data_IF_590155015930
#
_entry.id   IF_590155015930
#
_cell.length_a   1.000
_cell.length_b   1.000
_cell.length_c   1.000
_cell.angle_alpha   90.00
_cell.angle_beta   90.00
_cell.angle_gamma   90.00
#
_symmetry.space_group_name_H-M   'P 1'
#
loop_
_entity.id
_entity.type
_entity.pdbx_description
1 polymer ?
#
# COMPACT_ATOMS: atom_id res chain seq x y z
N UNK A 1 -0.95 -4.94 -23.03
CA UNK A 1 -0.99 -4.04 -22.10
C UNK A 1 -0.64 -5.15 -20.82
N UNK A 2 -0.05 -4.03 -19.58
CA UNK A 2 -0.11 -4.09 -18.39
C UNK A 2 -1.70 -4.54 -17.49
N UNK A 3 -1.66 -5.44 -17.29
CA UNK A 3 -2.64 -5.41 -16.28
C UNK A 3 -2.43 -5.26 -14.78
N UNK A 4 -2.82 -4.08 -14.33
CA UNK A 4 -2.87 -3.60 -12.72
C UNK A 4 -3.66 -4.96 -12.18
N UNK A 5 -2.51 -5.38 -11.24
CA UNK A 5 -3.34 -6.45 -9.85
C UNK A 5 -3.07 -5.31 -8.58
N UNK A 6 -3.75 -5.57 -7.45
CA UNK A 6 -3.16 -4.89 -6.13
C UNK A 6 -2.26 -6.44 -5.43
N UNK A 7 -1.21 -5.86 -5.07
CA UNK A 7 -0.43 -6.79 -4.45
C UNK A 7 -0.45 -6.20 -2.72
N UNK A 8 -0.79 -5.14 -1.97
CA UNK A 8 -0.30 -5.09 -1.14
C UNK A 8 -0.13 -2.81 -1.46
N UNK A 9 -0.74 -2.67 0.17
CA UNK A 9 -0.56 -0.82 -0.05
C UNK A 9 0.37 -0.50 1.90
N UNK A 10 1.06 0.16 1.49
CA UNK A 10 2.31 0.65 2.68
C UNK A 10 1.23 1.83 3.44
N UNK A 11 1.65 1.52 4.68
CA UNK A 11 1.54 2.68 5.79
C UNK A 11 2.68 2.81 6.58
N UNK A 12 3.55 4.55 6.19
CA UNK A 12 4.40 4.69 6.67
C UNK A 12 4.45 4.87 8.57
N UNK A 13 4.78 4.42 9.20
CA UNK A 13 4.96 4.27 10.57
C UNK A 13 6.73 5.60 10.90
N UNK A 14 7.33 5.60 9.82
CA UNK A 14 8.67 5.97 10.49
C UNK A 14 9.20 5.48 11.53
N UNK A 15 9.86 5.56 12.71
CA UNK A 15 10.55 5.36 13.95
C UNK A 15 9.70 4.99 14.52
N UNK A 16 8.23 4.46 14.66
CA UNK A 16 7.08 4.35 15.64
C UNK A 16 6.53 3.18 15.06
N UNK A 17 7.00 2.00 14.59
CA UNK A 17 6.29 0.82 14.24
C UNK A 17 6.00 0.30 15.00
N UNK A 18 5.90 0.32 16.33
CA UNK A 18 5.43 -0.41 17.35
C UNK A 18 3.93 0.28 18.24
N UNK A 19 4.24 1.43 17.79
CA UNK A 19 3.24 2.46 18.11
C UNK A 19 1.90 2.23 16.84
N UNK A 20 2.57 2.71 15.96
CA UNK A 20 1.61 2.01 14.69
C UNK A 20 0.92 0.38 14.98
N UNK A 21 1.74 -0.77 15.19
CA UNK A 21 0.71 -1.46 15.61
C UNK A 21 0.24 -2.28 16.48
N UNK A 22 0.09 -1.00 17.59
CA UNK A 22 -0.94 -1.40 18.79
C UNK A 22 -1.91 -0.15 18.38
N UNK A 23 -1.83 0.69 17.35
CA UNK A 23 -3.02 1.43 16.81
C UNK A 23 -3.67 0.48 15.97
N UNK A 24 -3.20 -0.29 15.52
CA UNK A 24 -3.59 -1.16 13.96
C UNK A 24 -4.18 -2.47 14.70
N UNK A 25 -3.79 -3.18 16.22
CA UNK A 25 -4.69 -4.20 16.38
C UNK A 25 -5.26 -3.66 17.61
N UNK A 26 -5.57 -2.82 17.71
CA UNK A 26 -6.62 -1.97 18.42
C UNK A 26 -7.99 -1.59 17.63
N UNK A 27 -7.79 -1.14 16.07
CA UNK A 27 -8.54 -2.07 15.38
C UNK A 27 -9.25 -3.01 14.91
N UNK A 28 -8.57 -3.97 15.74
CA UNK A 28 -9.25 -5.03 15.49
C UNK A 28 -8.38 -6.13 14.44
N UNK A 29 -6.81 -5.52 13.89
CA UNK A 29 -6.45 -6.34 12.82
C UNK A 29 -5.48 -7.39 13.50
N UNK A 30 -5.31 -8.15 13.82
CA UNK A 30 -4.02 -9.58 13.31
C UNK A 30 -2.98 -9.26 12.42
N UNK A 31 -1.78 -8.41 13.41
CA UNK A 31 -0.62 -8.29 12.74
C UNK A 31 0.09 -9.71 13.16
N UNK A 32 1.01 -9.92 11.79
CA UNK A 32 2.49 -10.94 11.71
C UNK A 32 3.21 -9.70 13.20
N UNK A 33 4.01 -11.41 13.25
CA UNK A 33 5.24 -10.88 13.71
C UNK A 33 6.17 -10.13 13.54
N UNK A 34 6.95 -9.13 14.32
CA UNK A 34 7.48 -8.15 13.99
C UNK A 34 8.84 -8.70 12.63
N UNK A 35 8.72 -7.84 11.24
CA UNK A 35 9.81 -8.63 10.50
C UNK A 35 10.53 -7.64 10.37
N UNK A 36 11.73 -8.06 9.69
CA UNK A 36 13.21 -7.22 9.78
C UNK A 36 13.92 -7.92 7.79
N UNK A 37 13.94 -6.41 7.18
CA UNK A 37 14.19 -6.44 6.12
C UNK A 37 15.73 -6.07 5.90
N UNK A 38 16.04 -6.94 5.15
CA UNK A 38 17.90 -6.92 4.54
C UNK A 38 18.37 -5.72 4.30
N UNK A 39 17.05 -4.75 3.78
CA UNK A 39 17.39 -3.81 3.00
C UNK A 39 17.17 -2.64 4.45
N UNK A 40 16.87 -3.38 6.19
CA UNK A 40 16.67 -1.60 6.89
C UNK A 40 15.50 -1.01 7.53
N UNK A 41 14.60 -1.98 6.82
CA UNK A 41 13.45 -1.48 7.08
C UNK A 41 12.69 -2.73 8.14
N UNK A 42 11.57 -2.33 9.01
CA UNK A 42 10.59 -3.14 9.78
C UNK A 42 9.52 -3.16 9.28
N UNK A 43 8.73 -4.18 9.50
CA UNK A 43 6.91 -4.26 8.84
C UNK A 43 6.77 -5.02 9.88
N UNK A 44 5.45 -4.74 10.29
CA UNK A 44 3.90 -5.52 10.00
C UNK A 44 2.97 -5.82 9.27
N UNK A 45 2.39 -7.07 9.25
CA UNK A 45 1.55 -7.26 7.97
C UNK A 45 -0.32 -7.56 9.03
N UNK A 46 -1.15 -6.85 7.95
CA UNK A 46 -2.47 -7.45 7.81
C UNK A 46 -2.61 -8.53 6.73
N UNK A 47 -2.80 -9.42 6.82
CA UNK A 47 -3.06 -10.00 5.70
C UNK A 47 -4.37 -10.86 5.26
N UNK A 48 -4.59 -10.42 4.14
CA UNK A 48 -6.27 -10.86 3.46
C UNK A 48 -5.90 -11.84 2.89
N UNK A 49 -6.93 -12.15 2.19
CA UNK A 49 -7.12 -12.75 0.69
C UNK A 49 -6.21 -13.15 -0.48
N UNK A 50 -5.74 -12.35 -0.99
CA UNK A 50 -4.71 -12.46 -2.16
C UNK A 50 -3.92 -10.94 -2.54
N UNK A 51 -4.16 -10.49 -1.02
CA UNK A 51 -3.79 -8.61 -0.93
C UNK A 51 -3.39 -8.49 0.69
N UNK A 52 -1.96 -7.70 1.01
CA UNK A 52 -2.29 -7.02 2.63
C UNK A 52 -2.20 -5.76 2.75
N UNK A 53 -2.24 -5.71 3.95
CA UNK A 53 -2.02 -3.85 4.65
C UNK A 53 -0.37 -4.14 5.37
N UNK A 54 0.64 -3.34 4.80
CA UNK A 54 1.92 -3.32 5.60
C UNK A 54 1.90 -1.87 6.19
N UNK A 55 2.08 -2.19 7.47
CA UNK A 55 3.26 -0.95 8.46
C UNK A 55 4.53 -1.33 8.28
N UNK A 56 5.23 -0.46 7.95
CA UNK A 56 6.46 -0.51 7.63
C UNK A 56 6.70 1.06 8.36
N UNK A 57 8.09 0.54 9.06
CA UNK A 57 9.19 1.63 9.69
C UNK A 57 10.64 1.43 9.35
N UNK A 58 11.18 2.19 10.15
CA UNK A 58 13.17 2.00 10.07
C UNK A 58 13.10 2.06 11.85
N UNK A 59 14.50 1.17 11.98
CA UNK A 59 15.17 1.39 12.95
C UNK A 59 16.11 2.55 13.16
N UNK A 60 16.09 3.83 13.36
CA UNK A 60 17.12 5.23 13.51
C UNK A 60 18.55 4.81 13.86
N UNK A 61 18.52 3.67 14.77
CA UNK A 61 19.44 2.87 15.55
C UNK A 61 20.27 2.06 14.56
N UNK A 62 19.35 1.74 13.38
CA UNK A 62 20.45 0.75 12.53
C UNK A 62 21.54 1.20 11.96
N UNK A 63 22.44 0.44 11.38
CA UNK A 63 23.70 0.41 10.36
C UNK A 63 23.06 0.65 8.79
N UNK A 64 21.96 0.45 8.34
CA UNK A 64 21.10 0.84 7.42
C UNK A 64 19.94 1.72 7.90
N UNK A 65 19.72 2.93 7.31
CA UNK A 65 18.70 3.42 8.13
C UNK A 65 18.21 3.83 6.50
N UNK A 66 16.65 3.52 6.67
CA UNK A 66 15.67 4.00 5.25
C UNK A 66 15.07 5.55 5.48
N UNK A 67 15.93 6.56 5.50
CA UNK A 67 16.06 7.84 5.61
C UNK A 67 14.35 8.67 4.73
N UNK A 68 14.19 7.55 3.32
CA UNK A 68 12.71 7.85 2.84
C UNK A 68 11.72 7.87 3.69
N UNK A 69 11.82 6.93 4.77
CA UNK A 69 10.77 6.48 5.56
C UNK A 69 10.77 7.84 6.37
N UNK A 70 11.15 8.31 6.99
CA UNK A 70 11.95 9.35 7.80
C UNK A 70 11.39 10.81 7.15
N UNK A 71 11.13 10.87 5.63
CA UNK A 71 11.53 12.23 4.95
C UNK A 71 10.55 12.39 4.55
N UNK A 72 9.04 11.28 4.93
CA UNK A 72 8.17 11.33 4.53
C UNK A 72 6.84 11.65 5.63
N UNK A 73 5.52 11.93 5.48
CA UNK A 73 4.93 12.04 6.97
C UNK A 73 4.16 10.21 7.29
N UNK A 74 3.57 10.36 8.66
CA UNK A 74 2.88 8.90 8.82
C UNK A 74 1.77 9.02 7.87
N UNK A 75 1.21 7.57 8.04
CA UNK A 75 0.15 7.48 6.79
C UNK A 75 0.13 6.45 5.64
N UNK A 76 -0.59 6.49 4.81
CA UNK A 76 -0.43 5.71 3.35
C UNK A 76 -0.01 6.21 2.66
N UNK A 77 1.12 5.75 2.55
CA UNK A 77 2.46 5.73 1.42
C UNK A 77 3.22 5.45 0.97
N UNK A 78 2.49 3.56 0.35
CA UNK A 78 2.94 3.00 -0.72
C UNK A 78 1.58 2.61 -1.46
N UNK A 79 1.70 2.18 -2.63
CA UNK A 79 0.70 1.15 -3.55
C UNK A 79 1.61 0.40 -4.22
N UNK A 80 1.28 -0.49 -4.62
CA UNK A 80 2.29 -2.08 -4.92
C UNK A 80 1.68 -2.64 -5.43
N UNK A 81 2.23 -2.94 -6.76
CA UNK A 81 1.24 -4.04 -7.78
C UNK A 81 1.54 -4.87 -7.69
N UNK A 82 1.46 -6.00 -8.42
CA UNK A 82 1.70 -7.56 -8.05
C UNK A 82 2.69 -8.00 -9.23
N UNK A 83 4.15 -8.40 -9.31
CA UNK A 83 4.44 -8.90 -10.59
C UNK A 83 4.57 -10.21 -10.37
N UNK A 84 4.80 -11.15 -12.06
CA UNK A 84 5.25 -12.51 -11.67
C UNK A 84 6.44 -12.86 -12.02
N UNK A 85 7.50 -11.80 -12.72
CA UNK A 85 8.69 -11.49 -13.07
C UNK A 85 9.22 -10.38 -13.02
N UNK A 86 9.41 -9.78 -12.30
CA UNK A 86 9.97 -8.49 -11.62
C UNK A 86 11.23 -8.33 -13.12
N UNK A 87 12.11 -8.90 -13.55
CA UNK A 87 13.25 -8.62 -14.89
C UNK A 87 12.25 -8.45 -16.05
N UNK A 88 11.32 -9.25 -16.06
CA UNK A 88 10.93 -9.04 -17.59
C UNK A 88 9.39 -7.45 -17.09
N UNK A 89 9.03 -7.57 -16.20
CA UNK A 89 8.38 -6.53 -15.98
C UNK A 89 9.14 -5.29 -15.90
N UNK A 90 10.68 -5.05 -15.39
CA UNK A 90 11.03 -4.07 -15.63
C UNK A 90 11.70 -3.66 -17.22
N UNK A 91 12.62 -4.70 -17.88
CA UNK A 91 12.69 -4.36 -19.27
C UNK A 91 11.50 -3.85 -20.12
N UNK A 92 10.61 -4.55 -19.83
CA UNK A 92 9.10 -4.17 -20.73
C UNK A 92 8.71 -2.74 -20.20
N UNK A 93 8.50 -2.30 -18.90
CA UNK A 93 8.45 -0.89 -18.45
C UNK A 93 9.50 0.39 -19.08
N UNK A 94 10.99 -0.04 -18.87
CA UNK A 94 11.81 0.69 -19.28
C UNK A 94 11.39 0.89 -20.86
N UNK A 95 12.03 -0.34 -21.73
CA UNK A 95 11.35 -0.10 -23.09
C UNK A 95 10.37 0.95 -23.61
N UNK A 96 9.28 0.74 -22.82
CA UNK A 96 8.06 1.59 -23.29
C UNK A 96 8.49 3.10 -22.47
N UNK A 97 9.54 3.67 -21.74
CA UNK A 97 9.91 4.94 -21.53
C UNK A 97 8.85 5.21 -19.83
N UNK A 98 8.50 3.98 -19.16
CA UNK A 98 8.32 4.47 -17.86
C UNK A 98 9.64 4.45 -16.89
N UNK A 99 9.15 5.69 -15.93
CA UNK A 99 9.94 5.96 -14.84
C UNK A 99 10.45 5.17 -13.81
N UNK A 100 11.36 3.96 -14.06
CA UNK A 100 10.65 2.48 -13.10
C UNK A 100 12.61 2.53 -13.27
N UNK A 101 12.83 1.78 -11.69
CA UNK A 101 14.31 1.48 -11.53
C UNK A 101 14.73 -0.22 -11.69
N UNK A 102 16.12 -0.39 -11.93
CA UNK A 102 16.61 -1.83 -11.83
C UNK A 102 16.04 -2.86 -10.45
N UNK A 103 15.38 -3.62 -11.12
CA UNK A 103 15.12 -4.91 -10.02
C UNK A 103 15.93 -5.39 -8.53
N UNK A 104 15.29 -4.78 -6.91
CA UNK A 104 15.79 -5.25 -6.18
C UNK A 104 15.46 -6.55 -5.22
N UNK A 105 16.44 -7.39 -5.13
CA UNK A 105 15.75 -8.52 -4.51
C UNK A 105 16.40 -8.06 -2.77
N UNK A 106 15.88 -8.74 -2.00
CA UNK A 106 15.67 -8.89 -0.59
C UNK A 106 14.92 -9.86 0.01
N UNK A 107 15.07 -10.15 1.49
CA UNK A 107 14.19 -11.34 1.94
C UNK A 107 14.79 -10.61 3.74
N UNK A 108 13.34 -11.59 4.20
CA UNK A 108 13.47 -10.88 5.97
C UNK A 108 13.04 -12.89 6.70
N UNK A 109 13.34 -13.14 7.86
CA UNK A 109 13.02 -14.59 8.24
C UNK A 109 11.62 -13.90 8.44
N UNK A 110 11.40 -15.39 8.51
CA UNK A 110 9.85 -15.88 8.97
C UNK A 110 10.11 -16.94 10.14
N UNK A 111 9.22 -16.55 11.35
CA UNK A 111 9.66 -18.03 11.98
C UNK A 111 8.46 -18.42 12.11
N UNK A 112 8.56 -19.95 12.18
CA UNK A 112 7.63 -21.46 11.89
C UNK A 112 7.87 -22.07 12.72
N UNK A 113 6.83 -23.11 12.89
CA UNK A 113 7.24 -24.25 14.22
C UNK A 113 8.10 -25.11 14.66
N UNK A 114 9.30 -25.11 13.12
CA UNK A 114 10.43 -25.98 13.32
C UNK A 114 11.55 -25.25 13.25
N UNK A 115 11.55 -23.96 13.20
CA UNK A 115 12.82 -23.06 12.68
C UNK A 115 12.69 -21.67 12.39
N UNK A 116 13.04 -21.03 10.95
CA UNK A 116 13.17 -20.00 10.29
C UNK A 116 13.24 -20.46 8.92
N UNK A 117 12.52 -19.76 7.61
CA UNK A 117 12.57 -19.35 6.59
C UNK A 117 12.53 -18.06 6.03
N UNK A 118 13.43 -17.90 4.82
CA UNK A 118 13.74 -16.47 3.87
C UNK A 118 12.75 -16.12 3.13
N UNK A 119 11.75 -15.26 3.60
CA UNK A 119 10.67 -15.19 2.99
C UNK A 119 11.75 -13.70 1.42
N UNK A 120 11.40 -14.14 0.58
CA UNK A 120 11.99 -13.60 -0.74
C UNK A 120 11.38 -12.72 -1.50
N UNK A 121 11.59 -11.74 -1.92
CA UNK A 121 10.85 -10.39 -2.55
C UNK A 121 11.71 -9.57 -3.60
N UNK A 122 11.12 -9.51 -4.84
CA UNK A 122 12.03 -8.89 -5.85
C UNK A 122 11.21 -7.79 -6.50
N UNK A 123 11.25 -5.90 -6.76
CA UNK A 123 10.82 -5.33 -6.77
C UNK A 123 11.22 -4.49 -7.63
N UNK A 124 10.17 -4.07 -8.40
CA UNK A 124 10.68 -2.91 -9.54
C UNK A 124 10.23 -1.51 -8.98
N UNK A 125 10.79 -0.68 -8.64
CA UNK A 125 10.23 0.79 -7.98
C UNK A 125 10.01 1.68 -9.51
N UNK A 126 9.19 2.74 -9.10
CA UNK A 126 9.43 3.97 -9.74
C UNK A 126 9.69 4.55 -8.89
N UNK A 127 10.62 5.64 -9.78
CA UNK A 127 11.14 6.31 -9.45
C UNK A 127 10.48 7.47 -8.73
N UNK A 128 11.52 8.12 -7.95
CA UNK A 128 10.87 9.38 -6.95
C UNK A 128 9.88 10.31 -7.40
N UNK A 129 11.12 10.90 -7.69
CA UNK A 129 10.46 12.26 -8.57
C UNK A 129 9.08 11.72 -9.16
N UNK A 130 8.62 10.61 -9.90
CA UNK A 130 7.26 10.41 -10.56
C UNK A 130 6.80 10.44 -9.61
N UNK A 131 6.33 10.31 -8.05
CA UNK A 131 5.58 9.68 -7.39
C UNK A 131 5.70 11.10 -5.91
N UNK A 132 5.74 12.48 -6.08
CA UNK A 132 5.62 13.09 -4.85
C UNK A 132 4.58 13.16 -4.02
N UNK A 133 3.91 11.35 -3.54
CA UNK A 133 2.75 11.95 -2.71
C UNK A 133 2.96 10.34 -2.30
N UNK A 134 4.24 9.95 -2.66
CA UNK A 134 4.10 8.44 -1.95
C UNK A 134 5.14 7.51 -2.54
N UNK A 135 5.28 6.32 -2.65
CA UNK A 135 5.63 5.19 -3.44
C UNK A 135 4.76 4.19 -4.09
N UNK A 136 5.09 4.10 -5.29
CA UNK A 136 4.78 3.51 -6.58
C UNK A 136 5.82 2.41 -6.40
N UNK A 137 5.40 0.97 -6.83
CA UNK A 137 6.04 -0.03 -7.10
C UNK A 137 5.73 -1.52 -7.47
N UNK A 138 6.34 -2.13 -8.07
CA UNK A 138 6.05 -3.53 -8.12
C UNK A 138 6.65 -4.26 -7.69
N UNK A 139 6.12 -5.77 -6.89
CA UNK A 139 6.45 -6.48 -6.43
C UNK A 139 6.15 -8.17 -6.82
N UNK A 140 7.19 -8.99 -6.94
CA UNK A 140 7.04 -10.09 -6.90
C UNK A 140 7.77 -11.26 -5.87
N UNK A 141 7.44 -12.07 -5.69
CA UNK A 141 7.12 -12.89 -4.08
C UNK A 141 7.75 -14.03 -4.20
N UNK A 142 8.85 -14.48 -3.93
CA UNK A 142 9.59 -15.57 -4.90
C UNK A 142 9.20 -16.55 -3.58
N UNK A 143 8.63 -16.39 -2.05
CA UNK A 143 7.93 -17.48 -1.57
C UNK A 143 6.72 -17.39 -0.72
N UNK A 144 5.86 -17.00 -1.76
CA UNK A 144 4.45 -16.65 -1.37
C UNK A 144 4.26 -16.91 -0.44
N UNK A 145 4.05 -18.22 0.11
CA UNK A 145 3.46 -19.21 0.56
C UNK A 145 4.28 -18.82 2.33
N UNK A 146 5.13 -18.06 2.69
CA UNK A 146 5.79 -17.12 3.71
C UNK A 146 4.84 -16.28 4.18
N UNK A 147 3.99 -15.64 3.44
CA UNK A 147 3.74 -14.25 3.07
C UNK A 147 2.13 -14.45 3.84
N UNK A 148 1.38 -15.48 2.94
CA UNK A 148 -0.47 -15.51 2.95
C UNK A 148 -0.41 -16.96 3.38
N UNK A 149 -0.27 -16.81 5.03
CA UNK A 149 -0.38 -17.87 5.83
C UNK A 149 -1.74 -17.79 6.66
N UNK A 150 -2.58 -18.95 6.37
CA UNK A 150 -3.70 -18.88 7.07
C UNK A 150 -4.40 -18.20 9.00
N UNK A 151 -2.98 -18.61 9.19
CA UNK A 151 -2.89 -18.16 10.61
C UNK A 151 -3.15 -16.69 10.92
N UNK A 152 -3.15 -16.11 9.62
CA UNK A 152 -3.06 -14.33 10.08
C UNK A 152 -3.89 -13.90 9.10
N UNK A 153 -5.08 -14.59 9.02
CA UNK A 153 -5.85 -13.86 7.81
C UNK A 153 -7.61 -13.69 8.37
N UNK A 154 -7.57 -13.91 9.76
CA UNK A 154 -8.36 -13.54 10.25
C UNK A 154 -8.57 -12.25 11.41
N UNK A 155 -9.38 -11.47 10.92
CA UNK A 155 -9.30 -10.18 12.01
C UNK A 155 -10.53 -9.85 12.20
N UNK A 156 -10.33 -9.66 13.58
CA UNK A 156 -11.48 -9.29 14.87
C UNK A 156 -12.32 -8.19 14.04
N UNK A 157 -12.20 -7.29 13.01
CA UNK A 157 -12.76 -6.43 12.74
C UNK A 157 -13.27 -6.83 10.96
N UNK A 158 -13.23 -7.89 11.05
CA UNK A 158 -13.97 -8.56 9.57
C UNK A 158 -13.38 -8.17 8.38
N UNK A 159 -11.74 -7.74 8.07
CA UNK A 159 -11.33 -7.17 7.24
C UNK A 159 -11.39 -8.05 6.30
N UNK A 160 -11.19 -8.33 5.24
CA UNK A 160 -11.27 -9.73 4.23
C UNK A 160 -10.64 -9.29 2.91
N UNK A 161 -10.83 -8.04 2.54
CA UNK A 161 -9.28 -7.89 1.25
C UNK A 161 -9.52 -6.26 1.21
N UNK A 162 -8.56 -5.41 0.37
CA UNK A 162 -8.17 -4.15 0.34
C UNK A 162 -9.80 -4.05 -1.08
N UNK A 163 -10.49 -3.14 -0.79
CA UNK A 163 -11.37 -2.89 -2.07
C UNK A 163 -11.13 -1.34 -2.80
N UNK A 164 -10.58 -0.55 -2.14
CA UNK A 164 -10.33 0.92 -2.80
C UNK A 164 -9.10 1.53 -2.04
N UNK A 165 -8.40 2.21 -3.29
CA UNK A 165 -7.32 3.13 -2.49
C UNK A 165 -7.52 4.18 -2.67
N UNK A 166 -7.44 5.16 -2.17
CA UNK A 166 -7.66 6.80 -2.46
C UNK A 166 -6.27 7.60 -2.51
N UNK A 167 -6.18 8.34 -3.43
CA UNK A 167 -4.97 9.14 -3.78
C UNK A 167 -6.09 10.43 -4.10
N UNK A 168 -5.82 11.52 -3.09
CA UNK A 168 -6.03 12.66 -2.91
C UNK A 168 -5.30 13.57 -3.58
N UNK A 169 -5.48 14.51 -4.88
CA UNK A 169 -4.63 15.27 -5.48
C UNK A 169 -5.70 16.70 -6.70
N UNK A 170 -5.17 17.73 -5.99
CA UNK A 170 -5.33 18.89 -6.65
C UNK A 170 -5.81 18.92 -8.73
N UNK A 171 -5.24 18.34 -8.92
CA UNK A 171 -5.29 17.87 -10.56
C UNK A 171 -4.93 16.10 -10.48
N UNK A 172 -6.56 15.30 -10.41
CA UNK A 172 -6.62 14.22 -10.64
C UNK A 172 -5.34 13.72 -12.12
N UNK A 173 -6.08 14.46 -13.14
CA UNK A 173 -5.44 14.40 -14.57
C UNK A 173 -4.23 14.18 -14.71
N UNK A 174 -3.07 15.45 -13.60
CA UNK A 174 -1.83 15.51 -14.09
C UNK A 174 -1.16 14.33 -12.84
N UNK A 175 -2.13 13.61 -12.18
CA UNK A 175 -1.69 12.51 -10.86
C UNK A 175 -1.76 11.38 -11.66
N UNK A 176 -2.33 11.10 -12.57
CA UNK A 176 -3.01 10.15 -13.42
C UNK A 176 -2.19 9.90 -14.55
N UNK A 177 -1.38 10.37 -15.14
CA UNK A 177 -0.18 11.01 -16.20
C UNK A 177 0.42 9.66 -15.82
N UNK A 178 1.07 8.99 -14.53
CA UNK A 178 2.27 7.79 -14.28
C UNK A 178 1.40 6.61 -14.70
N UNK A 179 0.11 6.67 -13.73
CA UNK A 179 -0.82 5.18 -14.13
C UNK A 179 -1.15 4.93 -15.66
N UNK A 180 -1.47 6.23 -16.00
CA UNK A 180 -1.17 5.96 -17.82
C UNK A 180 0.01 5.54 -18.74
N UNK A 181 1.37 5.95 -17.89
CA UNK A 181 2.29 5.14 -18.83
C UNK A 181 2.42 3.73 -18.27
N UNK A 182 2.25 3.49 -16.73
CA UNK A 182 2.31 2.02 -16.61
C UNK A 182 1.47 1.03 -16.77
N UNK A 183 0.08 1.37 -17.64
CA UNK A 183 -0.83 0.65 -17.96
C UNK A 183 -1.68 0.90 -19.10
N UNK A 184 -1.55 1.97 -19.51
CA UNK A 184 -1.82 2.90 -20.52
C UNK A 184 -3.37 2.94 -20.35
N UNK A 185 -3.50 4.37 -21.35
CA UNK A 185 -4.95 5.35 -21.15
C UNK A 185 -5.89 4.40 -20.79
N UNK A 186 -6.52 3.60 -21.64
CA UNK A 186 -7.32 2.59 -21.62
C UNK A 186 -7.84 1.78 -20.04
N UNK A 187 -6.99 2.11 -19.51
CA UNK A 187 -6.90 1.47 -17.56
C UNK A 187 -7.82 2.27 -17.18
N UNK A 188 -7.34 3.49 -17.30
CA UNK A 188 -8.49 4.61 -16.57
C UNK A 188 -9.66 4.89 -16.77
N UNK A 189 -10.56 5.54 -15.91
CA UNK A 189 -11.89 5.43 -16.33
C UNK A 189 -12.50 6.92 -15.26
N UNK A 190 -13.04 7.21 -15.64
CA UNK A 190 -13.71 8.74 -14.91
C UNK A 190 -14.62 8.13 -14.12
N UNK A 191 -14.24 9.06 -13.05
CA UNK A 191 -14.97 8.24 -11.74
C UNK A 191 -15.80 9.83 -11.11
N UNK A 192 -16.57 9.51 -10.46
CA UNK A 192 -17.14 10.74 -9.52
C UNK A 192 -15.31 11.74 -8.74
N UNK A 193 -15.59 12.47 -9.33
CA UNK A 193 -14.45 13.87 -8.46
C UNK A 193 -13.47 13.38 -8.96
N UNK A 194 -12.86 12.75 -10.38
CA UNK A 194 -11.45 12.14 -10.72
C UNK A 194 -11.53 11.01 -11.76
N UNK A 195 -10.64 10.06 -11.81
CA UNK A 195 -10.70 9.16 -12.41
C UNK A 195 -10.16 7.98 -11.28
N UNK A 196 -10.50 6.55 -11.83
CA UNK A 196 -10.41 5.34 -11.22
C UNK A 196 -9.69 4.09 -12.10
N UNK A 197 -8.87 3.44 -11.61
CA UNK A 197 -8.12 2.28 -12.35
C UNK A 197 -8.59 1.22 -11.57
N UNK A 198 -9.10 0.19 -12.05
CA UNK A 198 -8.97 -1.27 -11.54
C UNK A 198 -8.10 -1.97 -11.41
N UNK A 199 -7.50 -2.46 -10.59
CA UNK A 199 -6.43 -3.42 -10.11
C UNK A 199 -6.81 -4.43 -9.23
N UNK A 200 -7.07 -5.65 -10.49
CA UNK A 200 -7.85 -6.79 -9.44
C UNK A 200 -9.07 -6.72 -9.16
N UNK A 201 -9.14 -7.15 -7.97
CA UNK A 201 -10.48 -7.07 -7.26
C UNK A 201 -10.85 -5.63 -6.47
N UNK A 202 -9.44 -4.84 -6.16
CA UNK A 202 -9.82 -4.06 -5.67
C UNK A 202 -9.20 -2.41 -6.87
N UNK A 203 -9.63 -1.19 -6.57
CA UNK A 203 -9.61 0.00 -7.68
C UNK A 203 -8.70 1.16 -6.89
N UNK A 204 -8.30 1.91 -7.74
CA UNK A 204 -7.37 3.20 -7.44
C UNK A 204 -8.37 4.19 -7.91
N UNK A 205 -8.64 4.90 -6.91
CA UNK A 205 -9.43 6.10 -7.08
C UNK A 205 -8.53 7.96 -6.99
N UNK A 206 -8.20 8.12 -7.80
CA UNK A 206 -7.50 9.64 -7.76
C UNK A 206 -9.04 11.00 -7.69
N UNK A 207 -8.81 11.46 -6.61
CA UNK A 207 -9.94 12.32 -6.91
C UNK A 207 -9.87 13.58 -6.34
N UNK A 208 -9.94 14.69 -6.59
CA UNK A 208 -10.46 16.01 -5.79
C UNK A 208 -10.24 15.98 -4.07
N UNK A 209 -9.59 17.22 -3.68
CA UNK A 209 -9.88 17.01 -2.01
C UNK A 209 -11.45 17.26 -2.10
N UNK A 210 -12.43 18.25 -2.43
CA UNK A 210 -13.39 17.96 -2.39
C UNK A 210 -14.45 16.66 -2.58
N UNK A 211 -13.90 15.77 -3.27
CA UNK A 211 -14.48 14.51 -3.68
C UNK A 211 -14.30 13.52 -2.29
N UNK A 212 -12.98 13.91 -1.63
CA UNK A 212 -12.39 13.54 -0.73
C UNK A 212 -13.55 13.79 0.60
N UNK A 213 -13.55 15.23 0.57
CA UNK A 213 -14.34 15.38 1.63
C UNK A 213 -15.87 15.26 1.36
N UNK A 214 -16.31 14.67 0.85
CA UNK A 214 -17.91 14.56 0.31
C UNK A 214 -17.74 12.87 0.70
N UNK A 215 -16.49 12.05 0.80
CA UNK A 215 -16.78 10.86 0.93
C UNK A 215 -16.32 10.18 2.40
N UNK A 216 -15.63 11.37 2.95
CA UNK A 216 -14.83 10.53 4.52
C UNK A 216 -15.36 12.34 5.47
N UNK A 217 -15.55 13.11 4.80
CA UNK A 217 -15.71 14.27 5.35
C UNK A 217 -14.66 14.47 6.83
N UNK A 218 -14.68 14.77 8.23
CA UNK A 218 -14.09 14.98 8.85
C UNK A 218 -12.99 14.23 9.36
N UNK A 219 -13.45 12.46 8.81
CA UNK A 219 -12.97 11.30 9.15
C UNK A 219 -11.59 11.53 7.81
N UNK A 220 -11.38 12.06 6.92
CA UNK A 220 -10.28 12.29 5.70
C UNK A 220 -8.95 12.91 6.68
N UNK A 221 -7.93 12.78 6.36
CA UNK A 221 -6.57 12.92 6.45
C UNK A 221 -6.00 14.69 6.19
N UNK A 222 -5.98 15.74 7.15
CA UNK A 222 -5.49 17.00 6.26
C UNK A 222 -4.56 17.02 5.52
N UNK A 223 -4.60 17.52 4.02
CA UNK A 223 -3.69 17.98 2.74
C UNK A 223 -2.62 18.29 3.31
N UNK A 224 -2.54 19.25 4.23
CA UNK A 224 -1.15 19.75 4.77
C UNK A 224 -0.27 20.52 4.04
N UNK A 225 -1.09 20.94 2.96
CA UNK A 225 0.05 21.54 1.87
C UNK A 225 0.05 21.16 0.49
N UNK A 226 0.47 19.14 0.63
CA UNK A 226 0.07 18.53 -0.09
C UNK A 226 -0.32 18.91 -1.65
N UNK A 227 0.11 18.74 -2.46
CA UNK A 227 -1.09 18.54 -3.97
C UNK A 227 -1.71 17.47 -3.89
N UNK A 228 -0.94 16.33 -3.71
CA UNK A 228 -1.52 15.15 -3.82
C UNK A 228 -0.74 14.41 -3.09
N UNK A 229 -1.83 13.16 -2.28
CA UNK A 229 -1.37 12.85 -1.43
C UNK A 229 -2.23 11.54 -1.37
N UNK A 230 -1.95 9.89 -0.60
CA UNK A 230 -2.60 8.64 -0.82
C UNK A 230 -3.46 8.97 0.81
N UNK A 231 -4.66 8.98 0.98
CA UNK A 231 -5.83 9.37 2.04
C UNK A 231 -6.73 8.44 2.48
N UNK A 232 -6.77 7.11 1.80
CA UNK A 232 -7.80 6.34 2.32
C UNK A 232 -7.64 4.93 1.97
N UNK A 233 -8.32 3.83 2.51
CA UNK A 233 -7.97 2.70 1.93
C UNK A 233 -9.99 2.82 2.35
N UNK A 234 -10.04 1.70 1.56
CA UNK A 234 -11.59 0.61 1.75
C UNK A 234 -11.23 -0.72 1.81
N UNK A 235 -12.11 -0.86 2.50
CA UNK A 235 -11.85 -2.43 3.24
C UNK A 235 -13.02 -3.77 2.67
N UNK A 236 -13.31 -4.37 2.49
CA UNK A 236 -14.49 -5.84 2.60
C UNK A 236 -14.50 -6.22 3.12
N UNK A 237 -15.11 -6.28 4.39
CA UNK A 237 -15.37 -7.21 5.36
C UNK A 237 -16.34 -9.06 4.78
N UNK A 238 -15.83 -9.56 5.42
CA UNK A 238 -16.17 -11.52 5.37
C UNK A 238 -17.63 -11.35 5.13
N UNK A 239 -18.62 -10.81 6.24
CA UNK A 239 -19.79 -10.68 6.29
C UNK A 239 -20.24 -9.57 5.69
N UNK A 240 -22.05 -8.79 5.46
CA UNK A 240 -22.16 -7.99 4.90
C UNK A 240 -22.43 -7.44 6.06
N UNK A 241 -21.78 -5.99 6.23
CA UNK A 241 -21.73 -5.18 7.58
C UNK A 241 -21.79 -3.61 6.67
N UNK A 242 -22.97 -2.96 7.64
CA UNK A 242 -22.94 -1.60 7.41
C UNK A 242 -21.99 -0.85 6.88
N UNK A 243 -21.92 0.07 6.37
CA UNK A 243 -20.60 0.83 6.00
C UNK A 243 -19.80 1.57 7.17
N UNK A 244 -18.74 1.74 8.27
CA UNK A 244 -18.30 2.17 8.92
C UNK A 244 -16.94 2.48 8.39
N UNK A 245 -16.93 3.85 9.62
CA UNK A 245 -15.37 4.45 8.64
C UNK A 245 -14.80 5.20 10.14
N UNK A 246 -13.96 4.46 10.23
CA UNK A 246 -12.58 5.26 11.14
C UNK A 246 -11.62 6.44 10.55
N UNK A 247 -11.69 7.40 11.25
CA UNK A 247 -11.18 8.51 11.27
C UNK A 247 -9.08 8.08 11.15
N UNK A 248 -8.71 9.59 10.02
CA UNK A 248 -7.37 9.15 9.84
C UNK A 248 -6.69 9.69 11.08
N UNK A 249 -6.66 10.27 12.13
CA UNK A 249 -6.80 10.09 13.37
C UNK A 249 -6.30 9.35 14.11
N UNK A 250 -7.56 8.15 14.54
CA UNK A 250 -7.41 7.09 15.11
C UNK A 250 -6.69 6.51 14.56
N UNK A 251 -6.31 6.52 12.94
CA UNK A 251 -5.91 5.31 12.25
C UNK A 251 -4.39 5.55 11.73
N UNK A 252 -3.77 6.09 12.56
CA UNK A 252 -2.00 6.15 11.80
C UNK A 252 -2.64 7.18 10.39
N UNK A 253 -3.11 7.74 10.90
CA UNK A 253 -3.12 8.87 9.12
C UNK A 253 -3.89 8.74 7.98
N UNK A 254 -5.04 7.29 8.01
CA UNK A 254 -5.29 6.30 7.13
C UNK A 254 -6.68 6.35 7.55
N UNK A 255 -7.86 7.32 6.43
CA UNK A 255 -9.09 7.17 6.67
C UNK A 255 -9.17 5.76 6.25
N UNK A 256 -10.24 5.02 7.12
CA UNK A 256 -10.67 3.71 7.05
C UNK A 256 -11.97 3.20 6.71
N UNK A 257 -12.22 2.60 5.55
CA UNK A 257 -13.83 2.69 5.15
C UNK A 257 -13.90 0.82 5.21
N UNK A 258 -14.56 0.21 5.88
CA UNK A 258 -15.16 -1.33 6.41
C UNK A 258 -16.63 -1.18 5.58
N UNK A 259 -16.66 -2.16 4.42
CA UNK A 259 -18.14 -2.10 3.71
C UNK A 259 -18.29 -3.78 3.33
N UNK A 260 -19.64 -4.37 3.36
CA UNK A 260 -19.64 -5.58 3.38
C UNK A 260 -19.99 -6.05 1.81
#
# INVERSE_FOLDING_TARGET
MLVPVLDHVVVNARDRIEDAARCYRGLGFDLTPLGRHTLGSMNHLAVFGDDYLELVGTDPSAAAVRRELLDHPVGLNGLVFAAADAPALYRRLADAGAPVEPPVEFSRPVALAGGSAEARFRVVRVAAAAVPYGRVYFCEHLTRELVWRDEWRDHANGAAAIARVVIAAADPDATATLFRRLFGDAALRPAEGGLSLAMGAARLDIITPAALARSFGPAAPPAEGRAAFMAALGLRTQAPSPRRVVAAADAWGVALEFAG
#
